data_IF_207243857893
#
_entry.id   IF_207243857893
#
_cell.length_a   1.000
_cell.length_b   1.000
_cell.length_c   1.000
_cell.angle_alpha   90.00
_cell.angle_beta   90.00
_cell.angle_gamma   90.00
#
_symmetry.space_group_name_H-M   'P 1'
#
loop_
_entity.id
_entity.type
_entity.pdbx_description
1 polymer ?
#
# COMPACT_ATOMS: atom_id res chain seq x y z
N UNK A 1 22.28 15.96 -5.61
CA UNK A 1 20.85 14.80 -5.23
C UNK A 1 19.67 15.15 -5.91
N UNK A 2 19.13 16.21 -6.48
CA UNK A 2 17.73 16.61 -7.08
C UNK A 2 17.04 15.58 -7.97
N UNK A 3 18.34 14.62 -8.79
CA UNK A 3 17.54 14.03 -10.58
C UNK A 3 16.61 12.88 -9.78
N UNK A 4 16.59 12.33 -8.67
CA UNK A 4 16.11 11.10 -8.06
C UNK A 4 14.53 11.10 -7.92
N UNK A 5 14.59 12.46 -7.64
CA UNK A 5 13.02 12.51 -6.41
C UNK A 5 12.02 12.46 -7.12
N UNK A 6 11.70 13.22 -8.27
CA UNK A 6 11.05 13.21 -9.39
C UNK A 6 10.24 11.73 -9.87
N UNK A 7 11.52 10.93 -10.50
CA UNK A 7 11.07 9.90 -10.84
C UNK A 7 10.71 8.41 -9.85
N UNK A 8 11.02 8.85 -8.59
CA UNK A 8 10.57 8.16 -7.31
C UNK A 8 8.80 8.58 -7.19
N UNK A 9 8.86 9.81 -7.18
CA UNK A 9 7.21 9.50 -6.98
C UNK A 9 6.48 9.49 -7.77
N UNK A 10 6.90 9.70 -9.05
CA UNK A 10 6.23 8.81 -10.30
C UNK A 10 5.72 7.92 -10.59
N UNK A 11 6.34 6.82 -9.68
CA UNK A 11 6.21 5.21 -9.51
C UNK A 11 5.58 5.18 -8.27
N UNK A 12 5.26 5.99 -7.38
CA UNK A 12 4.67 5.75 -6.07
C UNK A 12 3.43 6.18 -6.66
N UNK A 13 3.33 7.40 -7.10
CA UNK A 13 1.90 7.77 -7.57
C UNK A 13 1.18 6.56 -8.88
N UNK A 14 2.08 6.25 -9.38
CA UNK A 14 1.96 5.15 -10.42
C UNK A 14 1.16 3.71 -10.06
N UNK A 15 1.98 3.75 -8.75
CA UNK A 15 1.48 2.21 -8.17
C UNK A 15 0.30 2.44 -7.28
N UNK A 16 0.35 3.64 -6.41
CA UNK A 16 -1.05 3.96 -5.83
C UNK A 16 -2.15 4.04 -7.04
N UNK A 17 -1.91 4.31 -7.94
CA UNK A 17 -2.97 4.76 -9.14
C UNK A 17 -3.74 3.54 -9.14
N UNK A 18 -2.41 2.32 -9.30
CA UNK A 18 -2.99 0.69 -10.05
C UNK A 18 -3.58 0.34 -8.60
N UNK A 19 -3.05 0.73 -7.37
CA UNK A 19 -3.52 -0.08 -6.36
C UNK A 19 -4.91 0.23 -5.15
N UNK A 20 -5.55 1.61 -6.21
CA UNK A 20 -6.67 2.65 -5.84
C UNK A 20 -8.00 1.54 -6.53
N UNK A 21 -7.68 1.20 -7.58
CA UNK A 21 -8.69 0.29 -7.79
C UNK A 21 -9.95 -0.42 -6.84
N UNK A 22 -10.50 0.14 -6.13
CA UNK A 22 -11.52 -0.26 -4.73
C UNK A 22 -12.12 -0.40 -5.03
N UNK A 23 -13.32 -1.86 -4.27
CA UNK A 23 -14.72 -2.46 -4.65
C UNK A 23 -14.94 -2.40 -3.01
N UNK A 24 -16.37 -1.63 -2.87
CA UNK A 24 -17.32 -2.40 -1.86
C UNK A 24 -17.14 -4.27 -1.48
N UNK A 25 -16.69 -4.28 -0.51
CA UNK A 25 -16.64 -6.10 -0.06
C UNK A 25 -17.43 -6.14 0.97
N UNK A 26 -18.46 -7.20 0.91
CA UNK A 26 -18.78 -7.56 2.38
C UNK A 26 -17.88 -8.50 3.00
N UNK A 27 -18.07 -8.78 4.12
CA UNK A 27 -16.75 -9.79 4.98
C UNK A 27 -17.08 -11.15 4.63
N UNK A 28 -16.33 -12.03 4.20
CA UNK A 28 -17.07 -13.32 4.41
C UNK A 28 -17.08 -14.15 5.02
N UNK A 29 -16.33 -13.43 6.32
CA UNK A 29 -16.39 -14.35 7.57
C UNK A 29 -17.22 -13.80 8.60
N UNK A 30 -17.16 -12.65 8.61
CA UNK A 30 -18.44 -12.24 9.70
C UNK A 30 -19.68 -11.71 9.04
N UNK A 31 -21.10 -12.02 9.46
CA UNK A 31 -22.54 -11.73 8.39
C UNK A 31 -21.84 -9.86 8.99
N UNK A 32 -22.71 -9.71 7.73
CA UNK A 32 -22.79 -8.09 8.18
C UNK A 32 -22.13 -7.21 8.20
N UNK A 33 -20.65 -7.34 8.33
CA UNK A 33 -19.70 -6.62 7.97
C UNK A 33 -18.86 -5.88 6.89
N UNK A 34 -18.55 -5.18 7.07
CA UNK A 34 -17.41 -5.12 6.35
C UNK A 34 -15.91 -4.29 6.95
N UNK A 35 -15.39 -4.79 6.52
CA UNK A 35 -13.79 -4.33 7.18
C UNK A 35 -12.54 -4.15 6.26
N UNK A 36 -11.63 -3.86 6.33
CA UNK A 36 -10.38 -3.59 5.44
C UNK A 36 -9.71 -4.76 5.31
N UNK A 37 -9.98 -5.60 4.39
CA UNK A 37 -9.45 -6.81 4.11
C UNK A 37 -7.69 -7.08 4.14
N UNK A 38 -7.36 -5.89 4.16
CA UNK A 38 -5.78 -5.52 3.98
C UNK A 38 -5.29 -5.48 5.44
N UNK A 39 -6.11 -5.05 6.82
CA UNK A 39 -6.13 -5.21 8.28
C UNK A 39 -6.20 -6.41 8.65
N UNK A 40 -7.36 -6.85 8.25
CA UNK A 40 -7.79 -8.16 8.44
C UNK A 40 -7.25 -9.25 8.63
N UNK A 41 -6.90 -9.66 7.40
CA UNK A 41 -6.25 -10.61 6.75
C UNK A 41 -6.64 -12.02 6.80
N UNK A 42 -7.92 -12.36 7.09
CA UNK A 42 -8.59 -13.28 7.54
C UNK A 42 -8.65 -13.87 5.85
N UNK A 43 -8.80 -13.82 4.70
CA UNK A 43 -8.89 -14.24 3.59
C UNK A 43 -7.72 -13.69 2.29
N UNK A 44 -7.02 -15.03 1.93
CA UNK A 44 -6.04 -14.73 1.46
C UNK A 44 -5.94 -14.15 0.01
N UNK A 45 -7.04 -14.65 -0.64
CA UNK A 45 -7.25 -14.35 -2.25
C UNK A 45 -8.10 -13.03 -2.03
N UNK A 46 -8.32 -12.37 -1.04
CA UNK A 46 -8.23 -10.95 -0.81
C UNK A 46 -7.61 -9.90 -1.15
N UNK A 47 -6.45 -10.34 -0.71
CA UNK A 47 -5.41 -9.95 -0.48
C UNK A 47 -4.21 -9.66 -1.95
N UNK A 48 -3.78 -8.33 -2.12
CA UNK A 48 -2.69 -8.39 -3.35
C UNK A 48 -1.34 -8.59 -2.99
N UNK A 49 -0.67 -9.26 -3.75
CA UNK A 49 1.15 -8.99 -3.74
C UNK A 49 1.60 -7.50 -3.36
N UNK A 50 2.01 -7.46 -1.95
CA UNK A 50 2.99 -6.29 -1.50
C UNK A 50 4.24 -5.82 -2.46
N UNK A 51 4.25 -4.16 -2.45
CA UNK A 51 4.70 -3.80 -3.45
C UNK A 51 5.83 -2.60 -2.52
N UNK A 52 7.12 -2.75 -2.94
CA UNK A 52 7.91 -1.55 -2.41
C UNK A 52 8.46 -1.15 -3.35
N UNK A 53 8.39 0.73 -3.22
CA UNK A 53 8.98 1.23 -4.62
C UNK A 53 9.94 1.91 -3.38
N UNK A 54 11.17 1.78 -3.57
CA UNK A 54 12.08 2.65 -2.91
C UNK A 54 12.87 3.49 -3.54
N UNK A 55 13.44 4.50 -2.97
CA UNK A 55 14.76 6.01 -3.61
C UNK A 55 15.59 5.11 -3.35
N UNK A 56 15.82 4.76 -2.14
CA UNK A 56 17.53 4.16 -1.41
C UNK A 56 17.04 3.93 -0.15
N UNK A 57 18.25 3.09 0.11
CA UNK A 57 17.86 2.51 1.65
C UNK A 57 17.06 2.81 3.11
N UNK A 58 17.50 4.33 3.24
CA UNK A 58 16.23 5.36 3.65
C UNK A 58 14.86 5.89 3.73
N UNK A 59 14.87 5.95 2.16
CA UNK A 59 13.42 6.74 1.68
C UNK A 59 13.17 5.18 0.61
N UNK A 60 11.83 4.79 1.53
CA UNK A 60 11.02 3.88 1.07
C UNK A 60 9.12 4.05 1.21
N UNK A 61 8.61 3.61 0.13
CA UNK A 61 7.02 3.12 0.55
C UNK A 61 6.75 1.57 0.16
N UNK A 62 6.24 1.27 1.05
CA UNK A 62 5.50 0.30 1.31
C UNK A 62 4.17 0.05 1.18
N UNK A 63 3.33 -0.94 -0.41
CA UNK A 63 1.99 -0.57 -0.51
C UNK A 63 1.29 -1.79 -0.17
N UNK A 64 0.22 -2.20 0.45
CA UNK A 64 0.00 -3.32 0.28
C UNK A 64 -2.08 -2.83 -0.04
N UNK A 65 -2.03 -3.80 -1.36
CA UNK A 65 -3.32 -3.81 -1.77
C UNK A 65 -4.46 -4.55 -1.38
N UNK A 66 -5.85 -4.78 -0.94
CA UNK A 66 -6.83 -5.08 -1.44
C UNK A 66 -8.08 -5.38 -2.04
N UNK A 67 -9.08 -6.07 -2.04
CA UNK A 67 -10.29 -5.63 -3.12
C UNK A 67 -10.77 -4.41 -2.36
N UNK A 68 -10.95 -4.33 -1.07
CA UNK A 68 -11.72 -3.07 -0.53
C UNK A 68 -10.85 -1.94 0.62
N UNK A 69 -9.52 -2.32 0.41
CA UNK A 69 -8.68 -1.12 1.25
C UNK A 69 -7.51 -0.91 1.05
N UNK A 70 -6.54 -0.32 0.79
CA UNK A 70 -5.17 0.01 0.54
C UNK A 70 -4.83 0.17 1.87
N UNK A 71 -3.67 -0.27 2.59
CA UNK A 71 -2.34 0.13 3.22
C UNK A 71 -0.91 0.64 2.60
N UNK A 72 -0.75 1.48 3.33
CA UNK A 72 0.72 2.13 2.44
C UNK A 72 1.33 2.88 3.87
N UNK A 73 2.62 2.53 3.51
CA UNK A 73 3.65 2.86 5.13
C UNK A 73 4.82 3.55 4.05
N UNK A 74 5.15 5.15 4.66
CA UNK A 74 5.76 5.74 4.06
C UNK A 74 7.11 5.68 5.17
N UNK A 75 8.18 5.26 4.73
CA UNK A 75 9.75 4.90 5.37
C UNK A 75 10.25 6.22 5.78
N UNK A 76 10.99 7.17 6.21
CA UNK A 76 11.81 7.86 6.17
C UNK A 76 12.72 7.67 7.32
N UNK A 77 13.67 7.30 7.42
CA UNK A 77 15.03 7.67 8.55
C UNK A 77 14.92 8.85 8.39
N UNK A 78 14.56 9.40 9.36
CA UNK A 78 15.56 10.87 10.13
C UNK A 78 16.32 10.75 10.95
N UNK A 79 18.03 10.49 10.89
CA UNK A 79 19.02 10.52 12.03
C UNK A 79 18.63 11.61 12.67
N UNK A 80 17.69 11.62 14.19
CA UNK A 80 18.19 12.48 15.24
C UNK A 80 19.04 12.60 15.54
N UNK A 81 19.88 13.72 15.56
CA UNK A 81 21.03 14.34 16.01
C UNK A 81 20.76 14.76 17.45
#
# INVERSE_FOLDING_TARGET
MSATLQPYLEAVRHTLQAALCLEQFSSQVVERHMKPEVEVRTSKELLMTPVVVARNKQERVLIEPSINSVRYVYSRYVQVI
#
